data_IF_893811368460
#
_entry.id   IF_893811368460
#
_cell.length_a   1.000
_cell.length_b   1.000
_cell.length_c   1.000
_cell.angle_alpha   90.00
_cell.angle_beta   90.00
_cell.angle_gamma   90.00
#
_symmetry.space_group_name_H-M   'P 1'
#
loop_
_entity.id
_entity.type
_entity.pdbx_description
1 polymer ?
#
# COMPACT_ATOMS: atom_id res chain seq x y z
N UNK A 1 41.96 -4.62 75.96
CA UNK A 1 41.85 -5.63 75.46
C UNK A 1 41.18 -6.33 74.35
N UNK A 2 42.08 -6.90 73.54
CA UNK A 2 41.34 -6.99 72.27
C UNK A 2 40.59 -8.51 72.04
N UNK A 3 39.65 -8.25 71.62
CA UNK A 3 38.82 -9.47 70.99
C UNK A 3 38.38 -9.27 69.86
N UNK A 4 38.35 -10.69 68.70
CA UNK A 4 38.92 -11.23 67.69
C UNK A 4 38.08 -10.66 66.60
N UNK A 5 38.02 -10.16 65.55
CA UNK A 5 37.58 -10.34 64.12
C UNK A 5 37.45 -12.12 63.62
N UNK A 6 35.85 -12.03 63.55
CA UNK A 6 35.40 -13.33 62.86
C UNK A 6 34.95 -12.56 61.52
N UNK A 7 35.64 -12.78 60.61
CA UNK A 7 35.44 -12.71 59.04
C UNK A 7 33.77 -12.93 58.71
N UNK A 8 33.05 -12.21 57.88
CA UNK A 8 31.57 -12.50 57.63
C UNK A 8 32.39 -12.93 56.13
N UNK A 9 31.92 -14.35 55.64
CA UNK A 9 32.10 -14.89 54.57
C UNK A 9 31.05 -15.09 53.67
N UNK A 10 31.20 -13.86 53.01
CA UNK A 10 30.02 -12.99 51.63
C UNK A 10 30.02 -13.92 51.18
N UNK A 11 29.18 -14.99 50.57
CA UNK A 11 28.78 -15.47 49.65
C UNK A 11 27.53 -14.82 49.04
N UNK A 12 28.39 -14.04 47.67
CA UNK A 12 28.37 -13.95 46.41
C UNK A 12 27.45 -14.55 46.03
N UNK A 13 26.11 -14.82 45.53
CA UNK A 13 25.24 -15.22 45.02
C UNK A 13 25.49 -14.48 43.36
N UNK A 14 26.05 -15.58 42.66
CA UNK A 14 26.34 -14.90 41.23
C UNK A 14 24.83 -14.79 40.74
N UNK A 15 24.57 -13.76 40.47
CA UNK A 15 23.16 -13.14 39.63
C UNK A 15 23.86 -13.56 38.42
N UNK A 16 23.64 -15.09 37.42
CA UNK A 16 23.98 -14.98 36.19
C UNK A 16 22.83 -14.32 35.57
N UNK A 17 22.91 -12.92 35.76
CA UNK A 17 21.51 -12.50 34.34
C UNK A 17 22.06 -13.82 33.33
N UNK A 18 20.99 -14.58 32.85
CA UNK A 18 20.59 -14.63 31.41
C UNK A 18 20.41 -14.09 30.69
N UNK A 19 21.58 -13.43 29.93
CA UNK A 19 21.48 -12.67 28.73
C UNK A 19 21.17 -13.39 28.00
N UNK A 20 20.18 -13.09 27.28
CA UNK A 20 18.85 -14.06 26.42
C UNK A 20 20.09 -14.04 24.93
N UNK A 21 19.42 -15.82 24.73
CA UNK A 21 19.55 -16.89 23.63
C UNK A 21 19.59 -15.93 22.53
N UNK A 22 19.23 -14.83 22.21
CA UNK A 22 18.61 -14.10 21.00
C UNK A 22 19.58 -12.78 20.59
N UNK A 23 21.11 -12.52 20.56
CA UNK A 23 21.61 -11.49 20.36
C UNK A 23 22.46 -12.14 19.25
N UNK A 24 22.48 -13.07 18.46
CA UNK A 24 23.25 -13.32 17.30
C UNK A 24 22.53 -13.14 16.00
N UNK A 25 21.40 -13.18 15.88
CA UNK A 25 20.48 -13.00 14.59
C UNK A 25 20.12 -11.57 14.52
N UNK A 26 20.18 -11.16 12.69
CA UNK A 26 20.94 -11.60 11.81
C UNK A 26 22.70 -11.67 11.97
N UNK A 27 22.96 -12.51 11.56
CA UNK A 27 24.63 -12.67 11.18
C UNK A 27 25.11 -13.11 10.15
N UNK A 28 26.25 -12.67 9.56
CA UNK A 28 26.82 -12.68 8.10
C UNK A 28 27.05 -14.53 7.71
N UNK A 29 26.23 -14.79 6.71
CA UNK A 29 26.56 -16.18 6.06
C UNK A 29 25.37 -16.49 5.91
N UNK A 30 25.57 -17.48 4.48
CA UNK A 30 24.07 -18.01 3.89
C UNK A 30 23.67 -19.24 5.03
N UNK A 31 22.29 -18.74 5.46
CA UNK A 31 21.39 -19.83 5.96
C UNK A 31 21.47 -21.52 5.57
N UNK A 32 21.36 -21.31 4.37
CA UNK A 32 21.27 -22.73 3.81
C UNK A 32 22.67 -23.32 3.47
N UNK A 33 23.69 -22.95 3.78
CA UNK A 33 25.19 -23.46 3.66
C UNK A 33 26.28 -23.90 4.99
N UNK A 34 26.81 -24.40 4.98
CA UNK A 34 27.55 -24.57 6.15
C UNK A 34 28.80 -23.28 6.79
N UNK A 35 28.71 -22.52 7.41
CA UNK A 35 30.28 -21.86 8.01
C UNK A 35 30.58 -21.58 9.19
N UNK A 36 31.82 -21.18 9.08
CA UNK A 36 32.68 -21.03 10.51
C UNK A 36 31.99 -20.11 11.76
N UNK A 37 30.96 -19.31 11.01
CA UNK A 37 30.32 -17.92 11.89
C UNK A 37 29.22 -18.79 12.66
N UNK A 38 28.89 -17.96 13.99
CA UNK A 38 27.36 -18.56 14.68
C UNK A 38 26.13 -17.28 13.77
N UNK A 39 25.09 -18.46 14.23
CA UNK A 39 24.03 -17.65 13.25
C UNK A 39 24.00 -17.01 11.54
N UNK A 40 22.65 -16.77 11.35
CA UNK A 40 22.79 -16.53 9.32
C UNK A 40 22.50 -15.37 9.26
N UNK A 41 21.99 -14.54 7.92
CA UNK A 41 22.04 -13.78 7.74
C UNK A 41 20.51 -13.43 7.01
N UNK A 42 19.69 -14.22 7.00
CA UNK A 42 18.50 -14.59 7.47
C UNK A 42 17.83 -14.34 8.46
N UNK A 43 17.36 -13.23 8.97
CA UNK A 43 16.39 -12.97 10.25
C UNK A 43 15.78 -13.78 10.86
N UNK A 44 14.45 -13.84 10.37
CA UNK A 44 13.69 -15.08 10.86
C UNK A 44 13.82 -15.94 10.56
N UNK A 45 14.57 -16.79 9.51
CA UNK A 45 15.31 -17.91 9.64
C UNK A 45 16.36 -18.72 10.76
N UNK A 46 17.18 -17.29 10.87
CA UNK A 46 18.50 -17.63 11.94
C UNK A 46 17.03 -17.82 13.17
N UNK A 47 16.62 -16.94 13.68
CA UNK A 47 15.90 -17.25 14.86
C UNK A 47 14.66 -18.46 14.96
N UNK A 48 14.51 -18.95 14.16
CA UNK A 48 13.33 -20.13 13.93
C UNK A 48 14.69 -21.49 14.42
N UNK A 49 16.01 -21.37 13.70
CA UNK A 49 16.95 -22.73 13.90
C UNK A 49 17.83 -22.26 14.87
N UNK A 50 18.06 -20.91 15.72
CA UNK A 50 18.63 -20.93 17.19
C UNK A 50 17.52 -21.36 18.26
N UNK A 51 16.81 -21.10 18.02
CA UNK A 51 15.19 -21.62 19.36
C UNK A 51 15.06 -22.75 18.79
N UNK A 52 15.05 -23.77 17.47
CA UNK A 52 15.62 -25.30 17.91
C UNK A 52 16.87 -25.85 17.97
N UNK A 53 17.53 -25.70 17.90
CA UNK A 53 19.22 -25.79 17.87
C UNK A 53 20.20 -24.65 18.33
N UNK A 54 20.23 -24.63 20.18
CA UNK A 54 21.19 -23.25 20.42
C UNK A 54 22.29 -23.71 19.81
N UNK A 55 23.25 -24.54 19.44
CA UNK A 55 24.42 -24.91 19.38
C UNK A 55 24.35 -23.96 17.77
N UNK A 56 23.77 -23.92 16.81
CA UNK A 56 23.74 -23.18 15.86
C UNK A 56 24.22 -21.59 15.83
N UNK A 57 24.02 -20.82 17.18
CA UNK A 57 24.40 -19.67 17.40
C UNK A 57 25.02 -19.69 18.78
N UNK A 58 25.29 -20.20 18.99
CA UNK A 58 26.27 -20.59 20.27
C UNK A 58 28.09 -20.90 20.13
N UNK A 59 27.97 -21.44 18.94
CA UNK A 59 28.89 -22.64 18.81
C UNK A 59 29.57 -22.27 16.79
N UNK A 60 28.63 -22.82 16.39
CA UNK A 60 28.96 -22.35 14.67
C UNK A 60 27.78 -22.69 13.99
N UNK A 61 27.68 -22.42 12.81
CA UNK A 61 26.50 -22.76 11.73
C UNK A 61 26.91 -23.81 10.97
N UNK A 62 26.71 -25.06 11.75
CA UNK A 62 27.08 -26.59 10.68
C UNK A 62 26.38 -26.83 9.75
N UNK A 63 26.81 -28.09 8.92
CA UNK A 63 25.51 -29.01 8.37
C UNK A 63 24.36 -29.16 8.03
N UNK A 64 24.23 -29.22 10.07
CA UNK A 64 23.39 -29.87 10.64
C UNK A 64 22.16 -28.36 10.48
N UNK A 65 22.53 -27.33 11.33
CA UNK A 65 22.36 -26.12 11.26
C UNK A 65 21.72 -25.34 9.82
N UNK A 66 22.18 -25.80 8.80
CA UNK A 66 22.03 -25.65 7.15
C UNK A 66 21.06 -26.26 6.77
N UNK A 67 20.76 -27.96 7.26
CA UNK A 67 19.48 -29.33 6.99
C UNK A 67 18.58 -28.26 7.49
N UNK A 68 18.82 -28.14 8.81
CA UNK A 68 17.50 -27.95 9.43
C UNK A 68 17.08 -26.22 9.11
N UNK A 69 17.91 -25.33 9.00
CA UNK A 69 17.59 -24.14 8.03
C UNK A 69 16.50 -24.47 6.29
N UNK A 70 17.17 -25.44 5.93
CA UNK A 70 16.91 -25.67 4.32
C UNK A 70 14.71 -26.15 4.67
N UNK A 71 14.63 -27.03 5.98
CA UNK A 71 13.63 -27.72 6.56
C UNK A 71 12.41 -26.43 6.84
N UNK A 72 12.87 -26.19 7.79
CA UNK A 72 12.25 -25.25 8.77
C UNK A 72 12.16 -23.72 8.15
N UNK A 73 12.67 -23.44 7.50
CA UNK A 73 12.51 -22.10 7.03
C UNK A 73 12.03 -21.85 5.04
N UNK A 74 11.08 -22.86 5.15
CA UNK A 74 10.90 -22.96 3.68
C UNK A 74 9.83 -21.94 3.54
N UNK A 75 9.69 -20.86 2.08
CA UNK A 75 9.37 -19.47 1.91
C UNK A 75 10.18 -18.24 2.38
N UNK A 76 10.98 -18.81 3.19
CA UNK A 76 11.79 -17.30 3.64
C UNK A 76 13.08 -17.57 2.94
N UNK A 77 13.37 -16.19 1.96
CA UNK A 77 14.19 -16.21 0.99
C UNK A 77 14.85 -15.07 0.81
N UNK A 78 14.54 -13.72 1.67
CA UNK A 78 15.76 -13.05 2.15
C UNK A 78 16.86 -12.34 2.68
N UNK A 79 18.05 -12.38 2.51
CA UNK A 79 18.18 -12.48 1.05
C UNK A 79 18.43 -13.52 0.70
N UNK A 80 18.71 -13.59 -0.53
CA UNK A 80 19.18 -14.27 -1.29
C UNK A 80 20.47 -14.06 -2.40
N UNK A 81 21.13 -14.96 -2.85
CA UNK A 81 21.73 -14.60 -4.44
C UNK A 81 20.76 -14.30 -5.29
N UNK A 82 21.68 -12.92 -5.84
CA UNK A 82 20.51 -12.26 -7.23
C UNK A 82 20.60 -10.54 -6.96
N UNK A 83 21.05 -10.31 -7.99
CA UNK A 83 20.62 -8.76 -7.78
C UNK A 83 18.88 -8.46 -7.82
N UNK A 84 18.57 -7.68 -6.82
CA UNK A 84 16.99 -6.70 -7.05
C UNK A 84 16.77 -6.74 -8.52
N UNK A 85 17.31 -5.77 -9.27
CA UNK A 85 16.91 -5.10 -10.46
C UNK A 85 16.75 -5.57 -11.49
N UNK A 86 16.79 -6.72 -11.56
CA UNK A 86 17.13 -7.95 -12.63
C UNK A 86 16.33 -8.83 -12.61
N UNK A 87 15.59 -9.89 -13.68
CA UNK A 87 15.30 -10.98 -13.40
C UNK A 87 16.44 -12.07 -13.33
N UNK A 88 16.00 -13.26 -12.16
CA UNK A 88 17.13 -14.46 -11.99
C UNK A 88 16.48 -15.45 -11.99
N UNK A 89 16.60 -17.23 -11.57
CA UNK A 89 16.19 -18.17 -12.27
C UNK A 89 15.58 -18.02 -10.09
N UNK A 90 16.06 -17.66 -9.10
CA UNK A 90 16.04 -17.59 -7.63
C UNK A 90 15.40 -16.77 -7.17
N UNK A 91 14.36 -17.96 -6.16
CA UNK A 91 13.66 -16.84 -5.02
C UNK A 91 14.53 -15.74 -4.79
N UNK A 92 14.02 -13.99 -4.10
CA UNK A 92 14.57 -13.44 -3.56
C UNK A 92 15.37 -12.98 -4.01
N UNK A 93 16.13 -11.73 -3.47
CA UNK A 93 17.55 -10.88 -3.95
C UNK A 93 18.41 -10.92 -2.78
N UNK A 94 19.34 -10.14 -3.29
CA UNK A 94 20.67 -10.17 -2.37
C UNK A 94 20.58 -8.75 -1.15
N UNK A 95 19.65 -8.01 -1.25
CA UNK A 95 19.38 -6.91 -0.26
C UNK A 95 18.07 -6.88 0.56
N UNK A 96 18.32 -7.31 1.55
CA UNK A 96 17.27 -7.48 2.49
C UNK A 96 15.72 -6.73 2.33
N UNK A 97 16.15 -5.73 3.14
CA UNK A 97 15.36 -4.14 2.78
C UNK A 97 14.63 -4.25 1.70
N UNK A 98 14.96 -4.34 0.69
CA UNK A 98 14.38 -4.75 -0.72
C UNK A 98 13.72 -5.97 -0.93
N UNK A 99 14.25 -6.78 -0.46
CA UNK A 99 13.71 -8.48 -0.52
C UNK A 99 12.56 -8.61 0.01
N UNK A 100 12.75 -8.01 0.95
CA UNK A 100 11.56 -8.14 2.04
C UNK A 100 10.19 -7.52 1.94
N UNK A 101 10.46 -5.92 1.40
CA UNK A 101 9.71 -5.39 1.10
C UNK A 101 8.82 -5.61 -0.70
N UNK A 102 9.23 -6.01 -1.57
CA UNK A 102 8.89 -6.78 -2.64
C UNK A 102 8.29 -7.99 -2.25
N UNK A 103 8.58 -8.64 -1.92
CA UNK A 103 8.19 -10.39 -1.53
C UNK A 103 7.21 -9.93 -0.72
N UNK A 104 6.67 -8.71 0.06
CA UNK A 104 5.67 -8.40 0.86
C UNK A 104 4.58 -7.79 0.47
N UNK A 105 4.51 -7.09 -1.13
CA UNK A 105 3.87 -6.48 -1.94
C UNK A 105 3.65 -7.70 -2.59
N UNK A 106 4.12 -8.79 -3.56
CA UNK A 106 4.04 -10.09 -4.06
C UNK A 106 4.84 -11.42 -3.74
N UNK A 107 4.31 -12.14 -2.46
CA UNK A 107 4.76 -13.42 -2.25
C UNK A 107 5.26 -14.20 -3.31
N UNK A 108 5.16 -14.06 -4.43
CA UNK A 108 5.49 -15.03 -5.46
C UNK A 108 7.41 -14.50 -5.55
N UNK A 109 7.66 -13.19 -5.46
CA UNK A 109 9.14 -12.95 -5.67
C UNK A 109 9.70 -13.92 -4.72
N UNK A 110 9.13 -14.49 -3.66
CA UNK A 110 9.96 -15.26 -2.61
C UNK A 110 9.72 -16.98 -2.60
N UNK A 111 8.57 -16.92 -3.96
CA UNK A 111 7.98 -18.33 -3.94
C UNK A 111 8.72 -19.19 -5.02
N UNK A 112 8.53 -18.61 -6.05
CA UNK A 112 9.68 -18.75 -7.42
C UNK A 112 10.28 -18.21 -8.00
N UNK A 113 10.81 -17.73 -9.53
CA UNK A 113 12.26 -16.98 -10.34
C UNK A 113 11.64 -15.44 -9.37
N UNK A 114 12.49 -14.78 -9.29
CA UNK A 114 12.83 -13.56 -9.10
C UNK A 114 12.76 -13.20 -10.31
N UNK A 115 11.25 -12.62 -11.12
CA UNK A 115 11.08 -12.02 -12.67
C UNK A 115 10.99 -10.78 -12.82
N UNK A 116 10.40 -10.60 -13.72
CA UNK A 116 10.75 -9.15 -14.44
C UNK A 116 9.93 -8.09 -13.96
N UNK A 117 8.49 -8.59 -13.20
CA UNK A 117 8.04 -7.87 -11.99
C UNK A 117 8.68 -7.93 -11.09
N UNK A 118 9.25 -8.96 -10.06
CA UNK A 118 9.66 -8.73 -9.22
C UNK A 118 10.73 -7.79 -9.05
N UNK A 119 11.63 -7.53 -10.10
CA UNK A 119 12.75 -6.44 -10.59
C UNK A 119 12.28 -5.10 -10.78
N UNK A 120 11.48 -5.32 -11.75
CA UNK A 120 10.43 -3.67 -11.90
C UNK A 120 10.06 -3.19 -10.61
N UNK A 121 9.37 -3.72 -9.44
CA UNK A 121 8.75 -3.07 -8.83
C UNK A 121 9.85 -2.51 -7.32
N UNK A 122 10.90 -4.01 -7.47
CA UNK A 122 12.34 -3.42 -6.83
C UNK A 122 13.07 -1.93 -7.56
N UNK A 123 13.21 -2.08 -8.92
CA UNK A 123 13.65 -0.50 -9.29
C UNK A 123 12.53 0.42 -8.68
N UNK A 124 11.00 0.31 -8.87
CA UNK A 124 10.33 1.36 -8.55
C UNK A 124 10.42 1.75 -6.82
N UNK A 125 10.50 1.14 -6.30
CA UNK A 125 10.21 0.99 -4.58
C UNK A 125 11.50 1.26 -3.69
N UNK A 126 12.29 0.29 -3.99
CA UNK A 126 13.53 -0.27 -3.10
C UNK A 126 14.41 1.27 -3.18
N UNK A 127 14.78 1.75 -1.86
CA UNK A 127 15.46 3.06 -1.91
C UNK A 127 14.98 4.28 -1.92
N UNK A 128 14.01 4.15 -2.71
CA UNK A 128 12.38 5.25 -2.28
C UNK A 128 12.20 5.60 -1.21
N UNK A 129 12.79 7.05 -0.07
CA UNK A 129 12.09 6.86 1.26
C UNK A 129 10.95 7.59 0.98
N UNK A 130 10.24 7.25 2.23
CA UNK A 130 8.84 7.53 2.57
C UNK A 130 8.90 9.25 2.32
N UNK A 131 7.64 9.43 1.13
CA UNK A 131 6.56 11.04 1.27
C UNK A 131 6.16 10.90 2.71
N UNK A 132 5.96 12.40 2.79
CA UNK A 132 5.06 13.02 3.88
C UNK A 132 4.42 14.24 3.33
N UNK A 133 2.95 13.72 3.58
CA UNK A 133 2.13 14.40 3.57
C UNK A 133 2.19 15.58 4.78
N UNK A 134 2.35 17.16 3.73
CA UNK A 134 2.35 17.90 5.23
C UNK A 134 0.96 18.38 5.79
N UNK A 135 1.24 18.51 7.15
CA UNK A 135 0.13 18.67 7.95
C UNK A 135 -1.10 19.28 7.11
N UNK A 136 -2.58 18.96 7.18
CA UNK A 136 -3.35 19.95 6.92
C UNK A 136 -3.49 21.08 7.62
N UNK A 137 -4.43 21.89 6.78
CA UNK A 137 -4.42 23.65 7.48
C UNK A 137 -5.85 22.98 8.28
N UNK A 138 -6.43 21.92 9.11
CA UNK A 138 -7.39 21.88 9.45
C UNK A 138 -9.07 21.48 8.66
N UNK A 139 -9.29 21.99 7.24
CA UNK A 139 -10.27 22.03 6.68
C UNK A 139 -10.57 20.59 5.51
N UNK A 140 -9.64 19.47 5.96
CA UNK A 140 -10.21 18.11 5.70
C UNK A 140 -11.11 17.13 7.12
N UNK A 141 -11.73 16.84 6.73
CA UNK A 141 -13.10 15.49 7.38
C UNK A 141 -11.93 14.40 7.89
N UNK A 142 -11.43 14.24 9.16
CA UNK A 142 -10.68 13.01 9.33
C UNK A 142 -11.60 11.72 9.36
N UNK A 143 -11.73 11.13 8.64
CA UNK A 143 -12.67 9.75 8.43
C UNK A 143 -13.09 9.14 9.86
N UNK A 144 -11.80 9.13 11.12
CA UNK A 144 -11.96 8.54 12.48
C UNK A 144 -11.92 7.30 12.25
N UNK A 145 -11.00 6.50 11.05
CA UNK A 145 -10.99 5.30 10.57
C UNK A 145 -10.38 4.66 11.68
N UNK A 146 -10.45 3.62 12.62
CA UNK A 146 -9.25 3.06 13.65
C UNK A 146 -8.42 2.06 12.18
N UNK A 147 -7.23 2.39 12.65
CA UNK A 147 -6.04 1.50 11.68
C UNK A 147 -6.13 -0.34 11.69
N UNK A 148 -7.21 -0.26 12.20
CA UNK A 148 -7.70 -2.30 11.99
C UNK A 148 -8.85 -2.24 11.91
N UNK A 149 -9.64 -1.52 11.57
CA UNK A 149 -10.95 -1.44 10.91
C UNK A 149 -11.13 -1.05 9.81
N UNK A 150 -11.98 -1.37 8.89
CA UNK A 150 -12.78 -1.36 7.60
C UNK A 150 -14.08 -0.98 7.47
N UNK A 151 -14.29 0.67 7.71
CA UNK A 151 -15.66 0.84 7.75
C UNK A 151 -16.36 1.73 6.50
N UNK A 152 -15.65 2.03 6.02
CA UNK A 152 -15.56 2.67 4.36
C UNK A 152 -14.83 1.75 2.97
N UNK A 153 -15.45 0.37 3.61
CA UNK A 153 -14.65 -0.63 2.24
C UNK A 153 -15.87 -1.30 1.68
N UNK A 154 -16.96 0.06 0.97
CA UNK A 154 -17.85 -0.64 0.05
C UNK A 154 -18.63 -1.57 0.80
N UNK A 155 -19.26 -2.65 0.03
CA UNK A 155 -20.21 -3.44 0.15
C UNK A 155 -19.67 -4.84 1.24
N UNK A 156 -18.32 -4.82 1.10
CA UNK A 156 -17.64 -5.99 1.89
C UNK A 156 -17.81 -5.81 4.03
N UNK A 157 -18.11 -4.66 4.21
CA UNK A 157 -18.47 -4.08 5.18
C UNK A 157 -19.35 -4.62 6.21
N UNK A 158 -20.64 -5.24 5.31
CA UNK A 158 -21.94 -6.21 5.70
C UNK A 158 -22.55 -4.61 6.36
N UNK A 159 -22.40 -3.84 6.08
CA UNK A 159 -23.17 -2.46 6.99
C UNK A 159 -23.39 -1.41 6.12
N UNK A 160 -24.15 -0.48 6.07
CA UNK A 160 -24.79 0.39 5.19
C UNK A 160 -24.44 2.20 5.74
N UNK A 161 -23.95 2.91 4.73
CA UNK A 161 -23.48 2.89 3.52
C UNK A 161 -22.35 2.15 3.13
N UNK A 162 -21.20 1.84 4.22
CA UNK A 162 -20.33 1.32 4.05
C UNK A 162 -19.04 2.14 2.62
N UNK A 163 -19.65 3.83 2.56
CA UNK A 163 -19.32 4.80 1.73
C UNK A 163 -19.46 5.97 2.31
N UNK A 164 -18.03 6.55 2.43
CA UNK A 164 -17.95 7.87 2.49
C UNK A 164 -18.82 8.80 1.97
N UNK A 165 -19.85 9.90 2.21
CA UNK A 165 -20.98 10.26 1.30
C UNK A 165 -20.51 11.75 1.32
N UNK A 166 -19.41 12.60 0.14
CA UNK A 166 -18.83 13.83 0.22
C UNK A 166 -20.04 14.75 -0.51
N UNK A 167 -19.75 15.69 -0.03
CA UNK A 167 -20.77 17.47 -0.61
C UNK A 167 -19.48 17.48 -1.50
N UNK A 168 -19.86 18.04 -2.36
CA UNK A 168 -19.39 19.13 -3.93
C UNK A 168 -18.36 19.90 -2.77
N UNK A 169 -16.83 19.73 -2.77
CA UNK A 169 -15.63 20.61 -2.27
C UNK A 169 -15.61 19.91 -1.29
N UNK A 170 -16.15 19.04 -0.43
CA UNK A 170 -15.18 18.49 0.31
C UNK A 170 -14.31 17.90 0.82
N UNK A 171 -13.41 17.93 2.17
CA UNK A 171 -11.77 17.16 1.58
C UNK A 171 -11.68 16.24 2.86
N UNK A 172 -11.24 15.30 2.72
CA UNK A 172 -10.86 13.79 3.56
C UNK A 172 -9.76 13.96 3.40
N UNK A 173 -9.38 13.21 4.69
CA UNK A 173 -7.53 12.52 5.03
C UNK A 173 -8.13 11.56 6.04
N UNK A 174 -7.46 10.69 5.66
CA UNK A 174 -7.51 9.01 6.27
C UNK A 174 -6.20 7.87 6.07
N UNK A 175 -6.07 6.80 6.42
CA UNK A 175 -4.95 5.97 6.05
C UNK A 175 -5.78 4.82 5.90
N UNK A 176 -5.17 3.94 4.92
CA UNK A 176 -5.17 2.93 4.57
C UNK A 176 -4.45 2.12 4.93
N UNK A 177 -4.81 0.39 5.04
CA UNK A 177 -4.26 -1.12 5.48
C UNK A 177 -4.35 -1.70 4.70
N UNK A 178 -2.80 -2.59 4.24
CA UNK A 178 -3.21 -3.22 3.40
C UNK A 178 -2.80 -4.91 4.33
N UNK A 179 -2.45 -4.97 5.22
CA UNK A 179 -1.84 -5.83 6.31
C UNK A 179 -3.17 -7.36 6.83
N UNK A 180 -4.35 -7.20 5.92
CA UNK A 180 -5.31 -8.37 6.15
C UNK A 180 -6.18 -7.76 4.94
N UNK A 181 -7.59 -8.45 5.15
CA UNK A 181 -8.21 -8.22 3.80
C UNK A 181 -8.38 -6.72 3.43
N UNK A 182 -7.90 -6.19 2.17
CA UNK A 182 -7.78 -4.84 1.73
C UNK A 182 -9.02 -4.02 2.31
N UNK A 183 -8.52 -2.67 3.19
CA UNK A 183 -8.72 -1.28 3.13
C UNK A 183 -8.52 -0.66 1.98
N UNK A 184 -10.45 -0.52 1.77
CA UNK A 184 -9.91 0.67 0.46
C UNK A 184 -11.53 1.75 1.18
N UNK A 185 -11.04 3.01 0.35
CA UNK A 185 -11.89 4.09 1.01
C UNK A 185 -13.10 4.39 -0.10
N UNK A 186 -14.23 4.02 -0.05
CA UNK A 186 -15.31 3.95 -0.98
C UNK A 186 -15.70 5.49 -0.88
N UNK A 187 -15.74 6.60 -1.70
CA UNK A 187 -16.59 7.60 -1.96
C UNK A 187 -17.98 7.71 -2.64
N UNK A 188 -19.01 8.06 -2.35
CA UNK A 188 -20.42 7.98 -2.71
C UNK A 188 -20.17 8.97 -3.96
N UNK A 189 -20.47 8.83 -5.11
CA UNK A 189 -20.37 10.37 -6.04
C UNK A 189 -21.38 9.79 -7.31
N UNK A 190 -22.68 9.07 -6.48
CA UNK A 190 -23.64 8.98 -6.93
C UNK A 190 -24.54 10.14 -7.46
N UNK A 191 -25.26 9.83 -8.76
CA UNK A 191 -25.64 10.90 -9.60
C UNK A 191 -27.44 10.75 -10.13
N UNK A 192 -27.76 12.21 -10.68
CA UNK A 192 -29.27 11.89 -11.30
C UNK A 192 -29.00 12.08 -12.79
N UNK A 193 -28.07 12.48 -12.69
CA UNK A 193 -27.90 13.53 -14.09
C UNK A 193 -26.51 12.74 -14.43
N UNK A 194 -25.60 12.82 -15.59
CA UNK A 194 -24.40 13.08 -15.92
C UNK A 194 -23.88 13.96 -15.33
N UNK A 195 -23.01 14.07 -14.63
CA UNK A 195 -21.87 14.77 -13.82
C UNK A 195 -20.46 14.96 -14.11
N UNK A 196 -19.62 15.73 -14.44
CA UNK A 196 -18.37 16.14 -14.26
C UNK A 196 -18.14 16.21 -12.21
N UNK A 197 -16.93 15.14 -12.34
CA UNK A 197 -16.32 15.17 -10.95
C UNK A 197 -15.05 15.17 -11.27
N UNK A 198 -14.61 16.04 -10.19
CA UNK A 198 -12.95 16.59 -9.84
C UNK A 198 -12.67 15.89 -8.61
N UNK A 199 -11.34 14.71 -8.35
CA UNK A 199 -10.98 14.12 -6.98
C UNK A 199 -9.57 14.85 -7.86
N UNK A 200 -8.97 15.05 -6.26
CA UNK A 200 -7.72 15.14 -6.02
C UNK A 200 -7.57 14.88 -4.79
N UNK A 201 -6.74 13.48 -5.84
CA UNK A 201 -5.67 13.02 -4.76
C UNK A 201 -4.17 12.94 -4.35
N UNK A 202 -3.66 12.21 -2.92
CA UNK A 202 -2.68 12.29 -2.33
C UNK A 202 -2.27 11.50 -1.55
N UNK A 203 -1.13 10.80 -1.04
CA UNK A 203 -0.56 10.06 -0.69
C UNK A 203 0.85 9.23 -0.13
N UNK A 204 0.69 9.03 0.63
CA UNK A 204 1.99 8.54 1.02
C UNK A 204 2.98 7.20 0.86
N UNK A 205 1.34 6.39 -0.43
CA UNK A 205 1.67 5.05 -0.97
C UNK A 205 1.27 5.14 -2.58
N UNK A 206 1.69 4.26 -3.34
CA UNK A 206 0.94 4.27 -4.35
C UNK A 206 -0.48 4.19 -4.68
N UNK A 207 -1.31 5.03 -5.53
CA UNK A 207 -2.48 5.07 -5.36
C UNK A 207 -3.29 4.44 -6.51
N UNK A 208 -4.23 3.01 -5.95
CA UNK A 208 -5.12 2.71 -6.95
C UNK A 208 -6.14 3.34 -6.83
N UNK A 209 -6.61 4.14 -8.08
CA UNK A 209 -8.12 4.87 -7.84
C UNK A 209 -8.80 4.03 -8.90
N UNK A 210 -10.37 3.67 -8.49
CA UNK A 210 -11.14 3.38 -9.44
C UNK A 210 -12.46 4.11 -9.21
N UNK A 211 -13.36 3.98 -10.37
CA UNK A 211 -14.43 4.31 -10.61
C UNK A 211 -15.80 2.97 -10.70
N UNK A 212 -16.18 2.67 -9.44
CA UNK A 212 -17.24 1.55 -9.67
C UNK A 212 -18.58 2.00 -9.64
N UNK A 213 -19.66 1.37 -10.79
CA UNK A 213 -20.39 1.49 -11.25
C UNK A 213 -21.42 0.68 -10.45
N UNK A 214 -22.60 0.55 -9.84
CA UNK A 214 -23.43 -0.15 -9.23
C UNK A 214 -23.93 0.23 -7.77
N UNK A 215 -24.40 -1.29 -7.26
CA UNK A 215 -24.67 -0.61 -6.17
C UNK A 215 -24.75 -2.62 -5.16
N UNK A 216 -25.64 -2.49 -4.16
CA UNK A 216 -25.32 -4.32 -3.94
C UNK A 216 -25.73 -5.22 -4.29
N UNK A 217 -27.04 -4.99 -5.45
CA UNK A 217 -28.01 -5.74 -6.07
C UNK A 217 -27.05 -5.82 -7.43
N UNK A 218 -26.50 -5.08 -8.08
CA UNK A 218 -25.56 -5.27 -9.35
C UNK A 218 -26.64 -5.30 -10.61
N UNK A 219 -26.04 -5.30 -11.56
CA UNK A 219 -24.58 -5.28 -12.21
C UNK A 219 -23.56 -4.05 -11.41
N UNK A 220 -22.71 -4.70 -11.41
CA UNK A 220 -20.94 -3.96 -11.02
C UNK A 220 -20.26 -3.64 -11.70
N UNK A 221 -19.81 -2.38 -12.46
CA UNK A 221 -19.03 -2.14 -13.40
C UNK A 221 -17.55 -1.58 -13.06
N UNK A 222 -16.23 -1.98 -13.08
CA UNK A 222 -15.18 -0.89 -12.49
C UNK A 222 -14.89 -0.18 -14.21
N UNK A 223 -15.29 1.11 -14.08
CA UNK A 223 -15.92 1.67 -15.26
C UNK A 223 -14.32 2.10 -15.96
N UNK A 224 -13.43 2.34 -14.93
CA UNK A 224 -12.01 2.63 -14.97
C UNK A 224 -11.27 2.40 -13.60
N UNK A 225 -9.65 2.24 -14.04
CA UNK A 225 -8.77 2.28 -12.85
C UNK A 225 -7.55 2.51 -13.48
N UNK A 226 -7.08 3.45 -12.51
CA UNK A 226 -6.04 4.59 -12.72
C UNK A 226 -5.25 4.30 -11.87
N UNK A 227 -3.42 3.48 -11.94
CA UNK A 227 -2.86 3.83 -10.98
C UNK A 227 -1.88 5.34 -11.16
N UNK A 228 -2.04 5.72 -9.63
CA UNK A 228 -1.23 7.27 -9.43
C UNK A 228 -0.12 6.90 -8.74
N UNK A 229 1.22 6.81 -9.38
CA UNK A 229 2.73 7.04 -9.00
C UNK A 229 3.06 7.19 -7.38
N UNK A 230 3.62 6.64 -6.94
CA UNK A 230 4.00 6.66 -5.58
C UNK A 230 4.81 8.41 -5.72
N UNK A 231 4.90 9.13 -4.28
CA UNK A 231 5.73 9.75 -4.44
C UNK A 231 5.44 11.23 -4.89
N UNK A 232 4.37 11.41 -5.65
CA UNK A 232 4.02 12.37 -6.72
C UNK A 232 3.71 13.31 -6.92
N UNK A 233 2.83 13.72 -5.68
CA UNK A 233 2.65 15.14 -5.16
C UNK A 233 0.66 14.85 -5.43
N UNK A 234 0.17 16.31 -5.62
CA UNK A 234 -1.55 15.85 -5.84
C UNK A 234 -1.72 15.57 -7.42
N UNK A 235 -2.52 14.36 -7.27
CA UNK A 235 -2.96 13.71 -8.93
C UNK A 235 -4.57 13.81 -8.83
N UNK A 236 -4.86 14.69 -10.13
CA UNK A 236 -5.99 14.82 -10.33
C UNK A 236 -6.74 13.94 -11.33
N UNK A 237 -8.03 14.02 -11.48
CA UNK A 237 -8.96 12.64 -11.66
C UNK A 237 -9.98 13.44 -12.24
N UNK A 238 -9.81 14.08 -13.41
CA UNK A 238 -11.43 14.66 -14.24
C UNK A 238 -11.99 13.84 -15.02
N UNK A 239 -13.47 13.24 -14.36
CA UNK A 239 -14.41 12.36 -15.08
C UNK A 239 -15.57 12.43 -14.90
N UNK A 240 -16.04 11.78 -15.73
CA UNK A 240 -17.98 12.15 -15.86
C UNK A 240 -18.18 10.63 -14.97
N UNK A 241 -19.62 10.82 -14.58
CA UNK A 241 -20.10 10.35 -13.48
C UNK A 241 -22.09 9.71 -14.37
N UNK A 242 -22.02 8.79 -15.09
CA UNK A 242 -23.23 8.44 -15.27
C UNK A 242 -24.43 8.78 -14.14
N UNK A 243 -25.84 8.88 -14.41
CA UNK A 243 -26.68 8.63 -14.05
C UNK A 243 -26.50 7.27 -13.12
N UNK A 244 -26.57 7.36 -11.98
CA UNK A 244 -27.11 6.14 -11.30
C UNK A 244 -26.53 5.93 -9.88
N UNK A 245 -25.55 4.96 -9.09
CA UNK A 245 -25.33 4.87 -8.08
C UNK A 245 -23.68 4.72 -8.70
N UNK A 246 -22.88 5.04 -8.19
CA UNK A 246 -21.42 5.40 -8.29
C UNK A 246 -20.48 5.48 -7.27
N UNK A 247 -19.22 4.72 -6.85
CA UNK A 247 -18.60 4.91 -6.39
C UNK A 247 -16.80 4.81 -6.64
N UNK A 248 -16.23 6.24 -6.17
CA UNK A 248 -14.97 7.13 -6.00
C UNK A 248 -14.50 5.98 -5.06
N UNK A 249 -13.25 4.65 -5.49
CA UNK A 249 -12.63 3.77 -4.69
C UNK A 249 -11.25 4.49 -4.45
N UNK A 250 -10.45 4.61 -3.41
CA UNK A 250 -9.20 4.66 -2.98
C UNK A 250 -8.61 3.30 -2.48
N UNK A 251 -7.90 2.87 -3.35
CA UNK A 251 -6.39 1.82 -2.69
C UNK A 251 -4.76 2.31 -2.82
N UNK A 252 -4.88 1.11 -2.41
CA UNK A 252 -3.19 0.75 -2.36
C UNK A 252 -2.44 0.01 -3.54
N UNK A 253 -2.25 0.56 -4.16
CA UNK A 253 -1.77 -0.08 -5.67
C UNK A 253 -1.16 0.57 -6.96
N UNK A 254 -0.51 -0.34 -7.50
CA UNK A 254 0.25 0.13 -9.34
C UNK A 254 -0.34 0.00 -9.79
N UNK A 255 0.59 -0.01 -11.32
CA UNK A 255 0.05 -0.55 -12.50
C UNK A 255 -0.01 -2.18 -13.02
N UNK A 256 0.59 -2.54 -11.91
CA UNK A 256 0.80 -4.04 -12.19
C UNK A 256 -0.37 -4.81 -11.30
N UNK A 257 -0.37 -3.88 -10.31
CA UNK A 257 -1.23 -5.00 -9.31
C UNK A 257 -1.66 -4.02 -8.02
N UNK A 258 -2.84 -4.43 -7.33
CA UNK A 258 -3.35 -4.06 -6.16
C UNK A 258 -2.16 -4.16 -4.96
N UNK A 259 -2.27 -3.86 -4.16
CA UNK A 259 -1.24 -3.52 -3.04
C UNK A 259 -2.06 -4.51 -1.75
N UNK A 260 -1.91 -6.06 -1.69
CA UNK A 260 -2.46 -6.96 -0.57
C UNK A 260 -2.09 -7.00 0.73
N UNK A 261 -0.87 -6.11 0.69
CA UNK A 261 0.01 -6.27 1.84
C UNK A 261 1.44 -5.23 1.74
N UNK A 262 1.61 -5.30 2.72
CA UNK A 262 3.08 -4.21 2.66
C UNK A 262 2.64 -2.59 3.60
N UNK A 263 1.23 -2.21 3.34
CA UNK A 263 1.01 -0.81 4.62
C UNK A 263 0.27 -1.58 5.59
N UNK A 264 0.85 -2.26 6.96
CA UNK A 264 0.55 -2.46 7.74
C UNK A 264 -0.04 -1.80 8.48
N UNK A 265 -0.66 -2.01 9.55
CA UNK A 265 -1.03 -0.51 10.90
C UNK A 265 0.00 -0.37 11.49
N UNK A 266 0.49 0.86 11.81
CA UNK A 266 1.21 2.07 12.28
C UNK A 266 0.96 1.75 14.06
N UNK A 267 -0.09 1.65 14.57
CA UNK A 267 -0.59 1.47 16.10
C UNK A 267 -0.78 0.57 16.35
N UNK A 268 -0.61 0.08 17.64
CA UNK A 268 -0.61 -1.39 18.41
C UNK A 268 -2.17 -1.92 18.68
N UNK A 269 -2.20 -2.78 17.96
CA UNK A 269 -3.78 -3.00 18.42
C UNK A 269 -4.16 -3.57 19.58
N UNK A 270 -5.21 -2.69 20.80
CA UNK A 270 -5.48 -3.07 21.74
C UNK A 270 -5.91 -4.49 21.70
N UNK A 271 -6.70 -5.04 21.53
CA UNK A 271 -6.79 -6.54 21.38
C UNK A 271 -6.27 -7.78 21.29
N UNK A 272 -5.01 -7.38 20.34
CA UNK A 272 -4.15 -8.45 19.95
C UNK A 272 -2.49 -7.58 20.28
N UNK A 273 -2.16 -7.19 21.52
CA UNK A 273 -1.01 -6.40 21.46
C UNK A 273 0.33 -7.65 21.45
N UNK A 274 1.71 -7.07 20.82
CA UNK A 274 2.83 -7.92 21.13
C UNK A 274 2.94 -8.67 21.82
N UNK A 275 3.66 -9.83 21.90
CA UNK A 275 4.08 -10.98 22.92
C UNK A 275 4.85 -9.58 23.78
N UNK A 276 5.92 -8.50 23.20
CA UNK A 276 7.37 -8.04 24.02
C UNK A 276 6.12 -6.78 23.87
N UNK A 277 5.72 -6.15 24.55
CA UNK A 277 5.36 -4.75 25.25
C UNK A 277 6.26 -3.62 24.75
N UNK A 278 7.69 -4.03 24.65
CA UNK A 278 8.55 -2.96 24.07
C UNK A 278 9.30 -2.82 22.48
N UNK A 279 8.14 -4.51 22.01
CA UNK A 279 7.93 -4.48 20.71
C UNK A 279 7.57 -3.10 19.43
N UNK A 280 8.32 -2.29 18.80
CA UNK A 280 8.11 -1.47 17.83
C UNK A 280 6.97 -2.05 17.38
N UNK A 281 5.38 -0.97 16.54
CA UNK A 281 5.01 -1.67 15.65
C UNK A 281 5.62 -2.15 13.94
N UNK A 282 4.63 -2.54 13.01
CA UNK A 282 5.64 -2.89 11.84
C UNK A 282 6.21 -1.68 10.99
N UNK A 283 7.46 -1.78 10.52
CA UNK A 283 7.70 -0.58 9.75
C UNK A 283 7.06 -0.52 8.90
N UNK A 284 6.94 0.84 8.61
CA UNK A 284 6.13 1.61 7.22
C UNK A 284 7.00 1.60 6.57
N UNK A 285 7.69 0.78 5.02
CA UNK A 285 8.32 1.42 4.38
C UNK A 285 8.26 3.09 3.75
N UNK A 286 6.52 2.84 3.06
CA UNK A 286 5.82 3.83 2.50
C UNK A 286 4.97 4.20 4.05
N UNK A 287 4.25 5.62 3.58
CA UNK A 287 3.22 6.17 4.79
C UNK A 287 1.94 5.40 4.52
N UNK A 288 1.06 5.31 5.04
CA UNK A 288 -0.31 4.99 5.30
C UNK A 288 -1.28 5.75 4.96
N UNK A 289 -1.10 7.09 5.27
CA UNK A 289 -2.16 8.41 5.50
C UNK A 289 -2.12 8.98 3.55
N UNK A 290 -3.93 9.16 3.61
CA UNK A 290 -4.13 9.49 2.20
C UNK A 290 -5.00 11.23 2.09
N UNK A 291 -4.99 11.74 1.18
CA UNK A 291 -6.14 12.74 1.02
C UNK A 291 -6.65 12.84 0.06
N UNK A 292 -8.28 13.13 -0.37
CA UNK A 292 -9.29 13.25 -1.38
C UNK A 292 -9.73 15.03 -1.27
N UNK A 293 -9.81 15.23 -2.29
CA UNK A 293 -10.48 15.83 -2.61
C UNK A 293 -11.76 16.50 -3.72
N UNK A 294 -12.89 16.24 -3.31
CA UNK A 294 -14.34 16.23 -4.15
C UNK A 294 -14.72 17.07 -4.37
N UNK A 295 -14.34 17.48 -5.66
CA UNK A 295 -15.17 18.67 -6.19
C UNK A 295 -16.03 18.26 -7.50
N UNK A 296 -17.46 19.11 -7.56
CA UNK A 296 -17.90 19.19 -8.71
C UNK A 296 -18.08 20.14 -9.92
N UNK A 297 -17.65 19.91 -10.88
CA UNK A 297 -17.35 21.11 -11.77
C UNK A 297 -18.57 20.82 -13.02
N UNK A 298 -18.86 22.22 -13.73
CA UNK A 298 -19.24 22.16 -14.65
C UNK A 298 -19.18 21.40 -15.51
N UNK A 299 -20.30 20.62 -16.52
CA UNK A 299 -19.90 19.78 -17.00
C UNK A 299 -18.81 19.91 -18.50
N UNK A 300 -18.96 21.08 -18.71
CA UNK A 300 -18.26 21.42 -20.00
C UNK A 300 -16.98 21.90 -19.81
N UNK A 301 -16.11 22.03 -18.02
CA UNK A 301 -14.93 21.86 -17.56
C UNK A 301 -14.27 20.89 -18.10
N UNK A 302 -13.92 20.83 -19.19
CA UNK A 302 -12.98 19.45 -19.95
C UNK A 302 -11.57 19.47 -19.36
N UNK A 303 -10.79 20.82 -18.99
CA UNK A 303 -9.80 21.01 -18.40
C UNK A 303 -9.36 20.91 -16.39
N UNK A 304 -10.83 20.81 -16.28
CA UNK A 304 -10.57 20.86 -14.86
C UNK A 304 -10.30 21.53 -14.18
N UNK A 305 -10.10 22.95 -14.61
CA UNK A 305 -10.01 24.71 -13.83
C UNK A 305 -10.73 24.78 -12.55
N UNK A 306 -11.96 24.68 -13.12
CA UNK A 306 -12.81 25.15 -12.02
C UNK A 306 -14.36 26.42 -13.26
N UNK A 307 -13.93 26.39 -14.24
CA UNK A 307 -14.50 27.55 -15.38
C UNK A 307 -14.53 26.40 -16.39
N UNK A 308 -15.50 26.90 -17.33
CA UNK A 308 -15.63 26.49 -18.99
C UNK A 308 -15.61 27.86 -19.54
N UNK A 309 -14.22 27.35 -20.46
CA UNK A 309 -13.69 28.59 -21.55
C UNK A 309 -13.30 27.92 -22.17
N UNK A 310 -12.72 29.09 -23.52
CA UNK A 310 -12.11 28.82 -24.61
C UNK A 310 -11.27 27.39 -24.80
N UNK A 311 -10.47 27.59 -23.68
CA UNK A 311 -9.35 26.08 -23.57
C UNK A 311 -10.66 24.82 -23.00
N UNK A 312 -11.80 24.67 -22.77
CA UNK A 312 -12.50 23.65 -23.28
C UNK A 312 -13.04 23.21 -24.27
N UNK A 313 -13.68 24.01 -25.17
CA UNK A 313 -14.20 24.18 -26.19
C UNK A 313 -12.97 23.66 -27.33
N UNK A 314 -11.28 23.96 -27.04
CA UNK A 314 -10.47 23.50 -27.92
C UNK A 314 -10.69 21.93 -27.45
N UNK A 315 -10.60 21.73 -26.23
CA UNK A 315 -10.34 20.55 -26.08
C UNK A 315 -11.82 19.31 -26.79
N UNK A 316 -12.81 20.25 -26.37
CA UNK A 316 -14.35 19.30 -27.19
C UNK A 316 -14.04 19.22 -28.46
N UNK A 317 -13.03 20.25 -29.12
CA UNK A 317 -13.38 20.02 -30.62
C UNK A 317 -12.21 19.42 -31.03
N UNK A 318 -10.93 19.30 -30.38
CA UNK A 318 -9.73 18.23 -30.47
C UNK A 318 -10.57 16.73 -30.57
N UNK A 319 -11.06 16.48 -29.58
CA UNK A 319 -11.62 14.66 -29.41
C UNK A 319 -12.94 14.71 -30.18
N UNK A 320 -13.65 15.50 -31.19
CA UNK A 320 -14.46 15.39 -32.11
C UNK A 320 -15.00 14.44 -33.00
N UNK A 321 -15.95 13.78 -33.18
CA UNK A 321 -16.10 12.67 -33.48
C UNK A 321 -16.80 10.94 -32.68
N UNK A 322 -16.24 9.64 -33.26
CA UNK A 322 -17.02 8.78 -32.35
C UNK A 322 -16.00 8.60 -31.36
N UNK A 323 -16.38 7.95 -30.29
CA UNK A 323 -15.52 7.54 -29.47
C UNK A 323 -15.93 5.63 -29.33
N UNK A 324 -14.72 5.10 -29.34
CA UNK A 324 -15.04 3.84 -28.98
C UNK A 324 -14.94 3.16 -27.96
N UNK A 325 -16.41 2.31 -27.91
CA UNK A 325 -17.04 2.16 -26.08
C UNK A 325 -15.84 0.52 -25.64
N UNK A 326 -14.77 -0.02 -26.21
CA UNK A 326 -14.13 -0.96 -25.92
C UNK A 326 -12.48 -0.04 -25.88
N UNK A 327 -12.39 1.03 -25.82
CA UNK A 327 -11.40 2.20 -25.22
C UNK A 327 -11.32 1.83 -24.13
N UNK A 328 -9.85 1.94 -22.91
CA UNK A 328 -9.99 1.87 -21.27
C UNK A 328 -10.59 3.36 -21.82
N UNK A 329 -11.30 3.80 -20.41
CA UNK A 329 -11.18 5.56 -19.99
C UNK A 329 -10.14 5.78 -19.36
N UNK A 330 -9.41 7.08 -19.37
CA UNK A 330 -8.63 7.50 -18.63
C UNK A 330 -8.64 8.45 -17.93
N UNK A 331 -9.00 8.78 -16.67
CA UNK A 331 -9.82 9.46 -15.69
C UNK A 331 -8.91 11.03 -15.92
N UNK A 332 -7.29 10.40 -16.13
CA UNK A 332 -6.35 11.66 -16.43
C UNK A 332 -6.28 12.33 -17.46
N UNK A 333 -6.85 12.01 -18.57
CA UNK A 333 -7.38 12.17 -20.00
C UNK A 333 -8.73 13.37 -20.37
N UNK A 334 -8.71 13.64 -21.04
CA UNK A 334 -10.03 14.80 -21.45
C UNK A 334 -11.35 13.68 -21.83
N UNK A 335 -12.17 13.64 -21.38
CA UNK A 335 -13.48 13.26 -21.46
C UNK A 335 -14.35 14.28 -21.55
N UNK A 336 -14.85 14.30 -23.05
CA UNK A 336 -15.68 15.29 -23.89
C UNK A 336 -16.77 14.22 -24.17
N UNK A 337 -16.90 13.33 -23.96
CA UNK A 337 -18.50 12.87 -24.36
C UNK A 337 -19.59 13.24 -23.37
N UNK A 338 -19.96 14.21 -23.13
CA UNK A 338 -20.76 14.77 -22.33
C UNK A 338 -22.48 14.07 -21.65
N UNK A 339 -22.95 13.48 -22.24
CA UNK A 339 -24.34 13.03 -22.59
C UNK A 339 -23.99 11.35 -22.83
N UNK A 340 -22.67 10.58 -22.69
CA UNK A 340 -22.23 9.38 -22.78
C UNK A 340 -22.82 8.86 -23.95
N UNK A 341 -23.28 9.32 -25.46
CA UNK A 341 -23.52 8.67 -26.07
C UNK A 341 -22.94 7.58 -27.20
N UNK A 342 -21.75 8.13 -27.00
CA UNK A 342 -20.69 7.42 -27.58
C UNK A 342 -19.97 8.03 -28.74
N UNK A 343 -20.42 9.63 -28.68
CA UNK A 343 -19.87 10.34 -29.39
C UNK A 343 -19.61 11.94 -29.15
N UNK A 344 -18.25 12.16 -29.40
CA UNK A 344 -18.61 13.81 -29.63
C UNK A 344 -18.83 14.45 -30.43
N UNK A 345 -19.83 15.28 -30.43
CA UNK A 345 -20.64 16.07 -31.07
C UNK A 345 -20.92 17.10 -31.04
N UNK A 346 -22.86 17.58 -31.53
CA UNK A 346 -23.08 18.93 -31.44
C UNK A 346 -24.37 18.98 -30.05
N UNK A 347 -24.23 17.90 -29.58
CA UNK A 347 -24.97 17.43 -27.99
C UNK A 347 -24.23 17.87 -27.14
N UNK A 348 -22.47 17.29 -27.36
CA UNK A 348 -21.60 17.17 -26.25
C UNK A 348 -21.43 19.64 -26.46
N UNK A 349 -21.68 19.88 -27.54
CA UNK A 349 -21.40 21.60 -27.38
C UNK A 349 -21.91 22.14 -27.54
N UNK A 350 -23.28 21.58 -27.19
CA UNK A 350 -24.38 22.39 -26.79
C UNK A 350 -24.21 22.41 -24.98
N UNK A 351 -24.14 21.16 -24.33
CA UNK A 351 -23.71 20.97 -23.19
C UNK A 351 -22.77 21.79 -22.73
N UNK A 352 -21.65 22.15 -23.09
CA UNK A 352 -20.55 22.64 -22.87
C UNK A 352 -21.04 24.47 -22.91
N UNK A 353 -21.58 24.60 -24.05
CA UNK A 353 -22.20 26.18 -24.12
C UNK A 353 -22.60 26.69 -23.41
N UNK A 354 -23.74 25.91 -22.75
CA UNK A 354 -24.65 26.01 -21.74
C UNK A 354 -23.55 26.47 -19.94
N UNK A 355 -22.66 26.27 -20.22
CA UNK A 355 -22.39 26.39 -18.77
C UNK A 355 -20.81 27.17 -18.95
N UNK A 356 -21.10 28.20 -20.23
CA UNK A 356 -19.59 29.41 -20.12
C UNK A 356 -19.93 30.80 -19.85
#
# INVERSE_FOLDING_TARGET
MRRPSRIAVALAAACVASASLHAQCPSPGDCRKPHGGTGCEMPQCCEIVCAINPLCCDLAWDEACAELAIEECEGINCPADGPCDAPHPTPGCADFECCDFVTTIDPWCSFASWDEICAREAERYCGVARCELPPLAGEAIDEAEPCYERLNDGWATGFAPGRLAPSCGDRFEGRIVSGGPRDTDWFAVDATAWRRVRARVEAEFPIELQLVLGDLEGPNEVRWLAPLGLCQGERVANFLVPPGVASLVLGAGDEDRPWRRALDCDEVDPDAPPPDPDDPPPLQVHGLRWRVAIDCLPIGDLDGDGAVTAADLGALLNAWGEVDPTAPIDPLGVDADLDGDGAVGASDLAALLSGW
#
